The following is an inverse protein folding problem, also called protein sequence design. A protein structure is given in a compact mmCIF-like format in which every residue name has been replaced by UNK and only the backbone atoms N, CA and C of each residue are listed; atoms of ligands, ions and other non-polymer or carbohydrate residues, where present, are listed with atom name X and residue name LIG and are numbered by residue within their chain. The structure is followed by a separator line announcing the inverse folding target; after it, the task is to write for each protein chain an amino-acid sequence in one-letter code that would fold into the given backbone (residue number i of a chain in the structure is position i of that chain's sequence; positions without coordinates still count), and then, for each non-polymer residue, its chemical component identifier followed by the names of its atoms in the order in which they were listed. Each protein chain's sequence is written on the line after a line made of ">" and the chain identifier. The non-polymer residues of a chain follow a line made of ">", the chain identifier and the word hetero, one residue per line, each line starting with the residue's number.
data_IF_127490166625
#
_entry.id   IF_127490166625
#
_cell.length_a   1.000
_cell.length_b   1.000
_cell.length_c   1.000
_cell.angle_alpha   90.00
_cell.angle_beta   90.00
_cell.angle_gamma   90.00
#
_symmetry.space_group_name_H-M   'P 1'
#
loop_
_entity.id
_entity.type
_entity.pdbx_description
1 polymer ?
#
# COMPACT_ATOMS: atom_id res chain seq x y z
N UNK A 1 -9.87 -9.87 -20.26
CA UNK A 1 -8.35 -10.18 -20.59
C UNK A 1 -8.32 -10.73 -18.86
N UNK A 2 -7.94 -12.09 -19.44
CA UNK A 2 -6.95 -12.46 -18.68
C UNK A 2 -5.50 -11.96 -18.21
N UNK A 3 -5.11 -11.97 -17.27
CA UNK A 3 -3.78 -11.02 -16.73
C UNK A 3 -2.64 -12.13 -16.66
N UNK A 4 -1.90 -12.67 -17.92
CA UNK A 4 -1.05 -13.32 -18.20
C UNK A 4 0.48 -12.67 -18.63
N UNK A 5 1.51 -13.65 -18.70
CA UNK A 5 2.64 -13.69 -18.43
C UNK A 5 3.04 -12.57 -20.20
N UNK A 6 2.24 -13.10 -21.16
CA UNK A 6 2.32 -12.61 -22.33
C UNK A 6 1.74 -11.17 -22.32
N UNK A 7 0.70 -10.83 -21.82
CA UNK A 7 0.10 -9.33 -21.30
C UNK A 7 0.88 -8.86 -20.53
N UNK A 8 1.75 -9.41 -19.45
CA UNK A 8 2.58 -8.79 -19.00
C UNK A 8 3.88 -8.00 -19.41
N UNK A 9 4.19 -8.95 -20.44
CA UNK A 9 5.28 -8.19 -21.35
C UNK A 9 4.70 -7.25 -22.30
N UNK A 10 3.90 -7.62 -23.22
CA UNK A 10 3.27 -6.39 -23.78
C UNK A 10 3.06 -4.79 -23.09
N UNK A 11 2.42 -5.13 -21.44
CA UNK A 11 2.58 -3.80 -20.43
C UNK A 11 4.06 -3.13 -20.26
N UNK A 12 4.90 -4.08 -20.11
CA UNK A 12 6.22 -3.93 -19.99
C UNK A 12 6.81 -3.25 -21.11
N UNK A 13 6.54 -3.96 -21.85
CA UNK A 13 7.21 -3.14 -23.07
C UNK A 13 6.54 -1.66 -23.71
N UNK A 14 5.07 -1.55 -23.92
CA UNK A 14 4.66 0.26 -24.12
C UNK A 14 5.08 1.11 -22.20
N UNK A 15 5.04 0.71 -21.41
CA UNK A 15 5.08 1.54 -20.17
C UNK A 15 6.17 3.16 -20.44
N UNK A 16 7.64 2.19 -20.86
CA UNK A 16 8.53 3.30 -20.96
C UNK A 16 8.21 4.19 -22.01
N UNK A 17 7.70 3.69 -23.07
CA UNK A 17 7.09 5.09 -24.28
C UNK A 17 6.11 5.78 -23.77
N UNK A 18 5.49 4.97 -23.17
CA UNK A 18 3.83 5.55 -22.51
C UNK A 18 4.16 6.98 -21.19
N UNK A 19 5.34 6.68 -20.39
CA UNK A 19 5.53 7.58 -19.44
C UNK A 19 6.89 8.47 -19.57
N UNK A 20 7.55 8.14 -20.80
CA UNK A 20 8.85 8.50 -21.14
C UNK A 20 10.09 8.32 -20.32
N UNK A 21 9.89 6.81 -19.90
CA UNK A 21 11.08 6.28 -18.88
C UNK A 21 12.00 5.64 -19.50
N UNK A 22 13.35 6.60 -19.42
CA UNK A 22 14.44 5.50 -19.84
C UNK A 22 14.78 4.28 -18.59
N UNK A 23 14.32 4.58 -17.38
CA UNK A 23 14.17 3.05 -16.37
C UNK A 23 12.58 3.12 -15.89
N UNK A 24 12.63 1.90 -15.49
CA UNK A 24 11.25 1.04 -14.70
C UNK A 24 11.76 0.96 -13.41
N UNK A 25 10.88 1.21 -12.43
CA UNK A 25 10.69 0.69 -11.09
C UNK A 25 10.19 -0.53 -10.85
N UNK A 26 10.29 -1.95 -10.98
CA UNK A 26 9.66 -2.89 -10.81
C UNK A 26 9.70 -3.65 -9.36
N UNK A 27 8.36 -4.36 -8.67
CA UNK A 27 8.25 -4.87 -7.22
C UNK A 27 7.42 -5.90 -7.84
N UNK A 28 7.29 -7.03 -6.80
CA UNK A 28 6.55 -7.69 -6.98
C UNK A 28 6.28 -8.54 -5.37
N UNK A 29 4.59 -8.70 -4.98
CA UNK A 29 4.02 -9.71 -4.37
C UNK A 29 4.65 -10.92 -4.15
N UNK A 30 4.73 -12.09 -3.01
CA UNK A 30 4.71 -12.75 -2.79
C UNK A 30 3.82 -14.23 -3.56
N UNK A 31 2.79 -13.90 -4.15
CA UNK A 31 1.87 -15.10 -5.14
C UNK A 31 2.81 -15.65 -6.03
N UNK A 32 2.37 -16.95 -5.98
CA UNK A 32 3.46 -17.74 -6.94
C UNK A 32 3.26 -17.59 -8.28
N UNK A 33 2.15 -16.60 -8.94
CA UNK A 33 2.08 -15.92 -10.42
C UNK A 33 3.18 -15.34 -10.41
N UNK A 34 3.52 -14.66 -9.51
CA UNK A 34 4.18 -13.00 -9.75
C UNK A 34 5.33 -13.28 -9.87
N UNK A 35 6.11 -14.13 -10.14
CA UNK A 35 7.70 -14.32 -10.35
C UNK A 35 7.59 -14.97 -12.09
N UNK A 36 6.80 -15.06 -12.57
CA UNK A 36 6.42 -15.24 -14.21
C UNK A 36 6.11 -13.93 -14.92
N UNK A 37 5.51 -13.34 -14.05
CA UNK A 37 4.63 -12.13 -13.83
C UNK A 37 5.79 -11.44 -14.56
N UNK A 38 6.54 -10.92 -13.63
CA UNK A 38 7.65 -9.95 -13.00
C UNK A 38 8.73 -10.55 -14.30
N UNK A 39 9.18 -11.92 -14.11
CA UNK A 39 10.17 -11.80 -15.50
C UNK A 39 9.62 -11.37 -17.09
N UNK A 40 8.13 -11.68 -17.49
CA UNK A 40 7.94 -11.33 -18.56
C UNK A 40 7.40 -9.56 -18.79
N UNK A 41 7.42 -8.92 -17.66
CA UNK A 41 7.10 -7.12 -17.35
C UNK A 41 8.25 -6.91 -17.70
N UNK A 42 9.26 -7.39 -16.77
CA UNK A 42 11.25 -6.92 -17.34
C UNK A 42 11.68 -7.34 -18.66
N UNK A 43 11.30 -8.38 -19.22
CA UNK A 43 11.95 -8.64 -20.61
C UNK A 43 10.73 -7.14 -21.52
N UNK A 44 9.72 -7.75 -21.09
CA UNK A 44 9.16 -6.08 -22.26
C UNK A 44 9.71 -4.80 -22.09
N UNK A 45 10.20 -4.55 -20.86
CA UNK A 45 10.89 -2.91 -20.42
C UNK A 45 12.19 -2.81 -21.26
N UNK A 46 13.06 -4.50 -20.51
CA UNK A 46 14.62 -4.42 -21.24
C UNK A 46 14.30 -4.03 -23.12
N UNK A 47 13.14 -4.73 -23.37
CA UNK A 47 12.67 -5.08 -25.23
C UNK A 47 12.41 -3.63 -25.74
N UNK A 48 11.80 -2.89 -24.49
CA UNK A 48 11.63 -1.98 -25.55
C UNK A 48 13.10 -0.60 -25.26
N UNK A 49 13.80 -1.05 -24.93
CA UNK A 49 14.87 -0.14 -24.71
C UNK A 49 15.55 0.49 -23.34
N UNK A 50 14.13 0.35 -22.11
CA UNK A 50 14.21 0.70 -21.13
C UNK A 50 15.10 0.04 -19.90
N UNK A 51 16.15 0.38 -18.75
CA UNK A 51 16.37 -0.53 -17.62
C UNK A 51 15.52 -0.53 -16.95
N UNK A 52 15.15 -1.75 -16.25
CA UNK A 52 14.54 -2.59 -15.40
C UNK A 52 15.02 -2.60 -13.96
N UNK A 53 14.60 -1.25 -13.11
CA UNK A 53 14.80 -1.57 -11.47
C UNK A 53 14.86 -2.59 -10.84
N UNK A 54 14.76 -3.38 -10.47
CA UNK A 54 13.87 -4.64 -9.76
C UNK A 54 14.44 -4.67 -8.33
N UNK A 55 13.47 -4.55 -7.73
CA UNK A 55 13.29 -4.57 -5.87
C UNK A 55 13.18 -5.97 -5.17
N UNK A 56 12.58 -7.13 -6.40
CA UNK A 56 12.18 -7.89 -6.10
C UNK A 56 11.11 -8.06 -4.99
N UNK A 57 11.34 -9.02 -4.18
CA UNK A 57 9.69 -8.92 -3.16
C UNK A 57 9.73 -7.74 -2.14
N UNK A 58 8.92 -6.88 -2.55
CA UNK A 58 8.31 -5.69 -1.59
C UNK A 58 7.04 -5.64 -1.66
N UNK A 59 6.46 -4.78 -0.77
CA UNK A 59 5.43 -4.33 -0.50
C UNK A 59 4.91 -2.88 -1.51
N UNK A 60 3.57 -3.10 -1.73
CA UNK A 60 3.48 -1.88 -2.89
C UNK A 60 3.20 0.03 -2.02
N UNK A 61 3.24 -0.19 -0.70
CA UNK A 61 4.08 1.01 -0.17
C UNK A 61 5.51 1.27 -0.25
N UNK A 62 6.26 0.28 -0.41
CA UNK A 62 7.79 0.43 -0.70
C UNK A 62 7.62 0.88 -2.19
N UNK A 63 6.96 0.39 -3.21
CA UNK A 63 7.40 0.65 -4.30
C UNK A 63 7.16 1.97 -4.61
N UNK A 64 5.83 2.67 -3.97
CA UNK A 64 5.35 3.86 -4.05
C UNK A 64 6.96 4.97 -3.15
N UNK A 65 7.08 4.69 -2.36
CA UNK A 65 8.18 5.13 -1.34
C UNK A 65 9.50 5.18 -2.74
N UNK A 66 9.58 4.29 -3.17
CA UNK A 66 11.22 4.66 -4.28
C UNK A 66 10.81 5.02 -5.35
N UNK A 67 9.80 4.75 -5.71
CA UNK A 67 9.18 6.20 -7.29
C UNK A 67 9.61 7.23 -6.75
N UNK A 68 9.12 7.62 -5.73
CA UNK A 68 8.99 8.94 -5.09
C UNK A 68 10.22 9.75 -4.52
N UNK A 69 11.05 9.09 -4.07
CA UNK A 69 12.15 9.40 -3.00
C UNK A 69 13.44 9.03 -3.94
N UNK A 70 13.44 8.00 -4.82
CA UNK A 70 14.70 8.25 -6.23
C UNK A 70 14.22 8.43 -7.18
N UNK A 71 12.50 9.57 -7.36
CA UNK A 71 12.44 10.15 -8.87
C UNK A 71 12.30 9.37 -10.31
N UNK A 72 11.77 7.85 -9.86
CA UNK A 72 11.26 7.24 -10.92
C UNK A 72 10.44 8.16 -11.72
N UNK A 73 10.09 8.15 -13.27
CA UNK A 73 8.83 8.34 -14.23
C UNK A 73 8.34 7.12 -13.83
N UNK A 74 8.25 5.89 -13.99
CA UNK A 74 7.79 5.03 -14.06
C UNK A 74 7.87 3.63 -13.11
N UNK A 75 6.90 3.33 -12.11
CA UNK A 75 6.81 2.03 -11.59
C UNK A 75 5.78 1.30 -11.67
N UNK A 76 6.14 0.04 -11.43
CA UNK A 76 5.37 -1.21 -11.64
C UNK A 76 5.38 -2.30 -10.63
N UNK A 77 3.98 -2.36 -9.09
CA UNK A 77 4.06 -3.43 -8.63
C UNK A 77 3.02 -4.82 -8.65
N UNK A 78 3.65 -6.21 -9.13
CA UNK A 78 3.10 -6.88 -9.52
C UNK A 78 2.38 -7.55 -8.36
N UNK A 79 0.97 -7.37 -8.37
CA UNK A 79 -0.02 -8.28 -7.36
C UNK A 79 -1.62 -7.74 -7.44
N UNK A 80 -2.41 -8.46 -6.68
CA UNK A 80 -3.43 -8.51 -6.96
C UNK A 80 -4.39 -7.99 -5.35
N UNK A 81 -2.78 -7.52 -4.50
CA UNK A 81 -3.49 -7.14 -3.52
C UNK A 81 -4.37 -8.28 -2.25
N UNK A 82 -5.74 -7.44 -2.09
CA UNK A 82 -6.41 -8.70 -1.30
C UNK A 82 -7.32 -9.16 -2.01
N UNK A 83 -6.95 -9.70 -2.96
CA UNK A 83 -7.75 -11.02 -4.21
C UNK A 83 -7.34 -12.21 -3.61
N UNK A 84 -7.95 -13.25 -3.71
CA UNK A 84 -7.95 -14.41 -3.51
C UNK A 84 -6.33 -15.20 -4.21
N UNK A 85 -5.49 -16.04 -4.19
CA UNK A 85 -4.02 -16.51 -4.53
C UNK A 85 -4.04 -16.69 -5.66
N UNK A 86 -5.07 -17.19 -6.49
CA UNK A 86 -5.32 -17.28 -7.77
C UNK A 86 -5.37 -15.88 -8.78
N UNK A 87 -5.52 -14.93 -8.20
CA UNK A 87 -5.56 -13.94 -9.02
C UNK A 87 -4.25 -13.16 -9.03
N UNK A 88 -3.81 -12.53 -10.47
CA UNK A 88 -2.75 -11.20 -9.94
C UNK A 88 -3.19 -10.14 -11.31
N UNK A 89 -2.45 -8.96 -10.69
CA UNK A 89 -2.65 -7.85 -11.76
C UNK A 89 -1.30 -6.82 -11.53
N UNK A 90 -1.44 -5.69 -11.86
CA UNK A 90 -0.39 -4.37 -11.61
C UNK A 90 -0.60 -3.35 -11.25
N UNK A 91 -0.47 -2.05 -9.95
CA UNK A 91 -0.42 -1.31 -9.79
C UNK A 91 0.97 -0.69 -10.54
N UNK A 92 0.37 0.65 -11.58
CA UNK A 92 1.35 1.32 -12.21
C UNK A 92 1.29 2.68 -11.59
N UNK A 93 2.47 3.70 -11.61
CA UNK A 93 2.57 4.81 -11.01
C UNK A 93 3.97 5.45 -11.99
N UNK A 94 3.58 6.76 -12.34
CA UNK A 94 4.48 7.30 -12.54
C UNK A 94 5.25 8.28 -11.55
N UNK A 95 5.74 9.57 -12.02
CA UNK A 95 6.49 10.06 -10.85
C UNK A 95 5.82 10.57 -9.72
N UNK A 96 6.62 10.39 -8.55
CA UNK A 96 5.81 10.85 -7.60
C UNK A 96 4.60 10.44 -6.68
N UNK A 97 4.94 8.71 -7.26
CA UNK A 97 3.99 7.81 -7.33
C UNK A 97 2.43 7.86 -7.47
N UNK A 98 2.37 8.89 -8.44
CA UNK A 98 0.84 9.19 -9.01
C UNK A 98 0.53 7.95 -9.57
N UNK A 99 -0.89 7.46 -9.50
CA UNK A 99 -1.33 6.16 -9.82
C UNK A 99 -1.43 6.71 -11.37
N UNK A 100 -1.35 5.98 -12.48
CA UNK A 100 -2.06 5.40 -13.63
C UNK A 100 -2.84 4.59 -13.55
N UNK A 101 -3.88 5.29 -14.10
CA UNK A 101 -5.57 4.36 -14.13
C UNK A 101 -6.04 4.49 -15.85
N UNK A 102 -6.93 4.07 -15.74
CA UNK A 102 -7.20 3.43 -17.40
C UNK A 102 -7.41 5.24 -17.65
N UNK A 103 -8.08 6.00 -17.79
CA UNK A 103 -7.98 7.42 -18.14
C UNK A 103 -6.74 8.05 -17.91
N UNK A 104 -5.59 7.84 -17.24
CA UNK A 104 -4.56 8.17 -17.46
C UNK A 104 -3.14 7.38 -17.83
N UNK A 105 -3.52 6.86 -18.70
CA UNK A 105 -2.47 5.70 -19.34
C UNK A 105 -2.81 4.34 -19.56
N UNK A 106 -3.17 3.74 -18.67
CA UNK A 106 -3.47 2.37 -18.68
C UNK A 106 -4.52 2.02 -19.91
N UNK A 107 -5.23 2.73 -20.28
CA UNK A 107 -6.41 2.83 -20.79
C UNK A 107 -5.93 2.72 -22.33
N UNK A 108 -4.85 3.31 -22.51
CA UNK A 108 -3.68 3.77 -23.86
C UNK A 108 -3.26 2.21 -24.53
N UNK A 109 -2.80 1.44 -23.04
CA UNK A 109 -1.98 0.38 -23.50
C UNK A 109 -2.71 -0.71 -23.85
N UNK A 110 -4.22 -0.71 -22.93
CA UNK A 110 -4.76 -1.72 -23.57
C UNK A 110 -5.15 -1.71 -25.24
N UNK A 111 -5.35 0.06 -25.01
CA UNK A 111 -5.78 0.03 -26.64
C UNK A 111 -4.69 -0.43 -27.44
N UNK A 112 -3.31 -0.27 -27.44
CA UNK A 112 -2.62 -0.93 -28.21
C UNK A 112 -2.32 -2.20 -28.41
N UNK A 113 -2.27 -3.35 -27.16
CA UNK A 113 -2.40 -4.09 -26.79
C UNK A 113 -3.76 -5.21 -28.20
N UNK A 114 -4.78 -4.59 -28.14
CA UNK A 114 -5.87 -5.22 -28.53
C UNK A 114 -6.22 -4.50 -29.83
N UNK A 115 -5.10 -3.56 -30.50
CA UNK A 115 -5.29 -2.82 -32.02
C UNK A 115 -4.17 -4.11 -32.58
N UNK A 116 -3.80 -4.86 -31.82
CA UNK A 116 -2.08 -5.57 -32.25
C UNK A 116 -0.74 -4.69 -32.67
N UNK A 117 -0.61 -3.41 -31.95
CA UNK A 117 -0.07 -2.68 -32.32
C UNK A 117 1.59 -3.41 -32.27
N UNK A 118 2.47 -2.89 -33.06
CA UNK A 118 3.68 -4.17 -33.62
C UNK A 118 4.66 -3.98 -32.30
N UNK A 119 5.24 -5.26 -31.74
CA UNK A 119 6.23 -4.81 -30.88
C UNK A 119 7.60 -5.25 -31.77
N UNK A 120 8.35 -4.02 -31.58
CA UNK A 120 9.86 -3.95 -32.43
C UNK A 120 11.35 -3.89 -31.42
N UNK A 121 11.10 -4.98 -30.72
CA UNK A 121 12.39 -4.96 -29.57
C UNK A 121 13.72 -3.74 -30.27
N UNK A 122 14.27 -3.21 -29.39
CA UNK A 122 14.73 -1.97 -29.44
C UNK A 122 16.70 -2.64 -30.04
N UNK A 123 17.36 -2.06 -30.46
CA UNK A 123 19.00 -2.40 -31.01
C UNK A 123 19.36 -2.45 -29.87
N UNK A 124 19.23 -1.03 -28.82
CA UNK A 124 19.75 -1.25 -27.28
C UNK A 124 18.72 -1.90 -26.49
N UNK A 125 19.30 -3.25 -25.97
CA UNK A 125 18.10 -3.84 -24.94
C UNK A 125 18.72 -3.34 -23.41
N UNK A 126 17.39 -2.93 -22.83
CA UNK A 126 17.71 -2.20 -21.56
C UNK A 126 18.53 -3.85 -20.77
N UNK A 127 18.83 -2.97 -19.42
CA UNK A 127 19.59 -3.77 -18.58
C UNK A 127 18.16 -4.18 -17.48
N UNK A 128 18.90 -4.87 -16.57
CA UNK A 128 18.35 -5.61 -15.31
C UNK A 128 19.10 -5.16 -13.78
N UNK A 129 18.95 -3.99 -13.08
CA UNK A 129 19.37 -3.56 -11.57
C UNK A 129 18.61 -3.92 -10.78
N UNK A 130 19.77 -4.35 -10.12
CA UNK A 130 18.59 -4.67 -8.50
C UNK A 130 19.11 -3.69 -7.72
N UNK A 131 17.77 -3.22 -7.29
CA UNK A 131 18.28 -2.45 -5.63
C UNK A 131 17.21 -2.95 -4.72
N UNK A 132 18.28 -3.01 -3.51
CA UNK A 132 17.19 -2.80 -1.80
C UNK A 132 17.20 -1.31 -1.59
N UNK A 133 15.77 -1.70 -1.50
CA UNK A 133 15.61 0.03 -0.54
C UNK A 133 14.67 0.05 1.18
N UNK A 134 15.80 -1.25 1.80
CA UNK A 134 14.75 -1.54 2.88
C UNK A 134 15.15 -0.72 4.27
N UNK A 135 16.81 -0.67 4.07
CA UNK A 135 17.17 0.16 4.85
C UNK A 135 16.71 1.77 4.58
N UNK A 136 16.87 2.46 3.39
CA UNK A 136 16.41 3.47 3.45
C UNK A 136 14.69 3.96 3.48
N UNK A 137 13.64 3.07 3.00
CA UNK A 137 12.72 2.78 3.61
C UNK A 137 12.14 2.33 5.33
N UNK A 138 12.66 1.89 6.40
CA UNK A 138 13.07 1.78 7.44
C UNK A 138 12.86 2.98 7.79
N UNK A 139 13.95 3.52 7.54
CA UNK A 139 14.64 5.51 7.55
C UNK A 139 13.70 6.24 7.97
N UNK A 140 12.92 5.66 6.70
CA UNK A 140 11.80 6.67 6.32
C UNK A 140 10.90 6.73 7.18
N UNK A 141 10.36 6.03 7.53
CA UNK A 141 9.59 5.46 9.06
C UNK A 141 9.70 5.44 10.08
N UNK A 142 11.10 5.75 10.69
CA UNK A 142 11.48 6.49 12.02
C UNK A 142 10.86 7.33 13.06
N UNK A 143 10.85 8.49 12.22
CA UNK A 143 9.87 9.90 12.70
C UNK A 143 8.48 9.48 13.19
N UNK A 144 7.88 8.48 12.73
CA UNK A 144 6.70 7.89 12.86
C UNK A 144 6.55 6.92 14.15
N UNK A 145 8.02 5.97 14.54
CA UNK A 145 7.70 5.03 15.34
C UNK A 145 7.45 5.68 16.63
N UNK A 146 6.74 4.78 17.96
CA UNK A 146 6.80 5.19 19.18
C UNK A 146 7.50 3.95 20.05
N UNK A 147 7.72 4.43 21.39
CA UNK A 147 8.03 3.53 22.55
C UNK A 147 6.80 2.73 22.66
N UNK A 148 6.55 1.78 21.98
CA UNK A 148 5.88 0.33 22.55
C UNK A 148 5.68 -0.65 23.52
N UNK A 149 6.82 0.01 24.41
CA UNK A 149 7.09 -1.05 25.69
C UNK A 149 5.84 -1.07 26.65
N UNK A 150 4.72 -0.43 26.63
CA UNK A 150 4.11 -0.22 27.48
C UNK A 150 2.70 -0.31 26.93
N UNK A 151 2.44 -0.98 25.91
CA UNK A 151 1.53 -2.01 25.28
C UNK A 151 1.82 -3.27 24.78
N UNK A 152 1.04 -4.02 24.38
CA UNK A 152 0.90 -5.53 24.14
C UNK A 152 0.00 -5.08 22.79
N UNK A 153 0.24 -6.02 21.18
CA UNK A 153 -0.19 -5.44 20.29
C UNK A 153 -0.04 -7.11 19.63
N UNK A 154 -1.08 -7.43 18.97
CA UNK A 154 -1.21 -8.72 18.39
C UNK A 154 -1.21 -8.49 16.81
N UNK A 155 -0.56 -9.30 15.98
CA UNK A 155 -0.42 -8.64 14.43
C UNK A 155 -0.86 -9.86 13.75
N UNK A 156 -1.73 -9.76 13.09
CA UNK A 156 -1.96 -10.72 11.74
C UNK A 156 -1.14 -10.25 10.40
N UNK A 157 -0.30 -11.02 10.55
CA UNK A 157 0.22 -10.75 8.79
C UNK A 157 0.27 -11.26 7.18
N UNK A 158 -1.27 -11.66 7.45
CA UNK A 158 -2.39 -12.72 6.23
C UNK A 158 -0.93 -13.53 5.37
N UNK A 159 0.22 -13.90 5.78
CA UNK A 159 1.04 -14.38 5.08
C UNK A 159 1.69 -13.57 3.89
N UNK A 160 1.28 -12.55 3.76
CA UNK A 160 1.45 -11.32 2.78
C UNK A 160 2.95 -10.62 2.79
N UNK A 161 3.02 -9.32 2.42
CA UNK A 161 4.04 -8.44 2.08
C UNK A 161 4.47 -7.99 3.28
N UNK A 162 3.64 -7.78 4.49
CA UNK A 162 3.98 -7.49 5.45
C UNK A 162 4.78 -8.04 6.46
N UNK A 163 5.11 -8.90 6.30
CA UNK A 163 5.94 -9.88 7.07
C UNK A 163 7.63 -9.83 6.88
N UNK A 164 8.17 -8.56 5.64
CA UNK A 164 9.50 -8.36 5.68
C UNK A 164 9.92 -6.99 6.18
N UNK A 165 8.81 -6.43 6.72
CA UNK A 165 9.45 -5.32 7.70
C UNK A 165 8.42 -5.85 9.01
N UNK A 166 7.52 -6.06 9.81
CA UNK A 166 7.13 -6.14 10.87
C UNK A 166 7.55 -6.28 11.66
N UNK A 167 8.58 -7.69 11.96
CA UNK A 167 9.13 -7.63 13.15
C UNK A 167 10.47 -7.30 12.99
N UNK A 168 11.03 -6.31 11.87
CA UNK A 168 12.16 -5.50 12.06
C UNK A 168 11.41 -3.55 12.55
N UNK A 169 10.25 -3.57 12.44
CA UNK A 169 9.73 -2.33 13.31
C UNK A 169 9.29 -2.58 14.25
N UNK A 170 8.58 -3.17 14.58
CA UNK A 170 7.95 -3.69 15.76
C UNK A 170 8.59 -4.66 16.86
N UNK A 171 9.65 -5.31 16.29
CA UNK A 171 10.42 -6.05 17.12
C UNK A 171 9.55 -7.83 17.71
N UNK A 172 10.48 -8.25 18.62
CA UNK A 172 9.66 -9.33 19.02
C UNK A 172 9.30 -10.04 20.26
N UNK A 173 9.10 -8.61 20.98
CA UNK A 173 8.22 -8.50 22.09
C UNK A 173 6.35 -8.61 21.81
N UNK A 174 6.33 -8.66 20.59
CA UNK A 174 4.72 -8.49 20.64
C UNK A 174 4.16 -10.06 20.25
N UNK A 175 2.58 -10.43 19.75
CA UNK A 175 2.38 -11.21 19.23
C UNK A 175 1.92 -11.46 17.36
N UNK A 176 2.57 -12.42 16.87
CA UNK A 176 2.34 -12.34 15.32
C UNK A 176 2.03 -13.94 15.31
N UNK A 177 0.25 -13.97 14.33
CA UNK A 177 0.39 -14.91 13.63
C UNK A 177 0.45 -14.72 11.59
N UNK A 178 0.51 -16.08 11.28
CA UNK A 178 0.66 -15.85 9.68
C UNK A 178 1.90 -15.13 9.44
N UNK A 179 3.22 -15.27 10.03
CA UNK A 179 4.14 -14.20 10.03
C UNK A 179 4.94 -14.75 8.60
N UNK A 180 5.03 -16.17 8.26
CA UNK A 180 5.68 -16.06 7.46
C UNK A 180 5.23 -16.09 5.85
N UNK A 181 5.90 -15.53 4.92
CA UNK A 181 5.46 -15.04 3.35
C UNK A 181 4.87 -16.58 2.87
N UNK A 182 3.86 -16.92 2.25
CA UNK A 182 3.20 -17.81 1.50
C UNK A 182 2.38 -16.93 0.59
N UNK A 183 2.55 -17.10 -1.01
CA UNK A 183 1.61 -16.97 -2.16
C UNK A 183 0.06 -17.13 -2.02
N UNK A 184 0.42 -18.87 -1.66
CA UNK A 184 -1.02 -19.48 -1.40
C UNK A 184 -2.00 -19.06 -0.43
N UNK A 185 -1.63 -18.20 0.80
CA UNK A 185 -2.69 -17.63 1.19
C UNK A 185 -3.37 -18.66 2.35
N UNK A 186 -2.72 -19.29 2.94
CA UNK A 186 -3.17 -21.17 3.64
C UNK A 186 -4.36 -20.84 4.49
N UNK A 187 -4.17 -19.99 5.31
CA UNK A 187 -5.22 -19.65 6.66
C UNK A 187 -5.84 -19.32 6.08
N UNK A 188 -5.83 -17.53 5.59
CA UNK A 188 -7.00 -16.53 5.19
C UNK A 188 -6.99 -16.15 4.02
N UNK A 189 -7.91 -15.60 2.94
CA UNK A 189 -7.55 -14.73 2.30
C UNK A 189 -7.04 -12.98 2.91
N UNK A 190 -6.06 -12.63 1.94
CA UNK A 190 -5.82 -11.41 2.87
C UNK A 190 -6.37 -10.24 2.52
N UNK A 191 -7.80 -10.13 2.74
CA UNK A 191 -8.47 -9.18 2.42
C UNK A 191 -9.07 -9.34 3.84
N UNK A 192 -8.74 -8.27 5.15
CA UNK A 192 -9.10 -7.83 6.25
C UNK A 192 -10.36 -7.16 6.04
N UNK A 193 -11.73 -6.84 5.16
CA UNK A 193 -12.60 -6.50 5.32
C UNK A 193 -13.71 -7.63 5.53
N UNK A 194 -13.32 -8.95 5.01
CA UNK A 194 -13.93 -10.03 5.34
C UNK A 194 -14.02 -10.49 7.22
N UNK A 195 -15.08 -10.46 7.83
CA UNK A 195 -15.13 -10.79 8.95
C UNK A 195 -14.25 -11.69 9.65
N UNK A 196 -14.31 -13.08 8.51
CA UNK A 196 -14.14 -14.12 8.85
C UNK A 196 -12.55 -14.06 9.13
N UNK A 197 -12.05 -13.08 8.46
CA UNK A 197 -10.63 -13.30 7.82
C UNK A 197 -10.00 -12.57 8.99
N UNK A 198 -10.88 -12.06 10.00
CA UNK A 198 -10.33 -11.20 11.55
C UNK A 198 -10.11 -12.52 12.78
N UNK A 199 -11.14 -13.00 12.19
CA UNK A 199 -11.33 -13.63 13.60
C UNK A 199 -9.99 -14.48 14.66
N UNK A 200 -9.11 -15.38 13.96
CA UNK A 200 -8.15 -15.33 14.42
C UNK A 200 -7.48 -14.14 14.75
N UNK A 201 -7.41 -12.96 14.88
CA UNK A 201 -6.88 -12.01 15.45
C UNK A 201 -7.66 -11.07 16.67
N UNK A 202 -8.77 -11.45 16.56
CA UNK A 202 -9.88 -11.05 17.57
C UNK A 202 -9.29 -12.30 18.59
N UNK A 203 -9.07 -13.44 18.18
CA UNK A 203 -9.12 -14.18 19.45
C UNK A 203 -7.47 -14.09 20.01
N UNK A 204 -6.80 -13.85 18.83
CA UNK A 204 -5.16 -13.51 19.47
C UNK A 204 -5.07 -12.18 20.25
N UNK A 205 -6.09 -11.28 20.52
CA UNK A 205 -6.14 -10.15 20.95
C UNK A 205 -6.37 -10.74 22.19
N UNK A 206 -7.65 -11.40 22.74
CA UNK A 206 -7.90 -11.60 23.76
C UNK A 206 -7.01 -12.74 24.12
N UNK A 207 -6.84 -13.89 23.89
CA UNK A 207 -6.43 -14.61 24.67
C UNK A 207 -4.71 -14.22 25.04
N UNK A 208 -4.20 -13.09 24.76
CA UNK A 208 -3.11 -12.56 24.78
C UNK A 208 -2.93 -11.63 25.35
N UNK A 209 -4.26 -10.98 26.01
CA UNK A 209 -4.66 -9.46 26.38
C UNK A 209 -4.01 -8.66 25.62
N UNK A 210 -4.03 -8.47 24.60
CA UNK A 210 -3.23 -7.24 23.53
C UNK A 210 -4.27 -6.02 23.88
N UNK A 211 -3.87 -4.69 23.70
CA UNK A 211 -3.74 -3.46 23.93
C UNK A 211 -4.70 -3.30 22.50
N UNK A 212 -4.36 -3.35 20.99
CA UNK A 212 -4.81 -3.77 19.79
C UNK A 212 -3.95 -5.21 19.19
N UNK A 213 -5.00 -5.24 18.36
CA UNK A 213 -4.89 -5.96 16.99
C UNK A 213 -4.67 -5.42 15.82
N UNK A 214 -3.64 -5.66 15.19
CA UNK A 214 -3.35 -5.06 13.39
C UNK A 214 -3.44 -6.00 12.32
N UNK A 215 -4.21 -5.98 11.68
CA UNK A 215 -4.08 -7.04 10.26
C UNK A 215 -3.54 -6.11 8.83
N UNK A 216 -2.93 -6.95 8.19
CA UNK A 216 -2.81 -6.12 6.85
C UNK A 216 -3.18 -7.03 6.06
N UNK A 217 -3.33 -6.21 4.86
CA UNK A 217 -3.88 -7.30 3.46
C UNK A 217 -2.52 -7.90 2.56
N UNK A 218 -2.66 -8.54 1.72
CA UNK A 218 -1.63 -9.14 1.05
C UNK A 218 0.10 -8.51 0.30
N UNK A 219 -0.53 -7.61 -0.10
CA UNK A 219 0.43 -6.13 -0.80
C UNK A 219 0.60 -5.02 0.04
N UNK A 220 0.18 -4.86 1.33
CA UNK A 220 0.34 -4.46 2.66
C UNK A 220 0.32 -2.51 2.73
N UNK A 221 -0.21 -2.41 1.61
CA UNK A 221 -1.03 -1.19 1.49
C UNK A 221 -2.58 -0.29 2.15
N UNK A 222 -2.88 -1.89 2.58
CA UNK A 222 -4.13 -1.55 3.95
C UNK A 222 -4.00 -2.16 4.95
N UNK A 223 -4.28 -1.52 5.77
CA UNK A 223 -4.36 -1.71 7.26
C UNK A 223 -5.39 -1.67 8.20
N UNK A 224 -6.05 -2.69 8.69
CA UNK A 224 -7.16 -2.72 9.84
C UNK A 224 -6.75 -2.98 11.15
N UNK A 225 -7.77 -2.70 12.00
CA UNK A 225 -7.64 -3.18 13.87
C UNK A 225 -8.92 -3.09 14.36
N UNK A 226 -8.08 -4.13 15.59
CA UNK A 226 -9.30 -5.26 16.40
C UNK A 226 -8.75 -4.28 17.86
N UNK A 227 -9.58 -3.50 18.79
CA UNK A 227 -9.38 -3.24 19.92
C UNK A 227 -9.38 -4.31 21.46
N UNK A 228 -8.88 -4.06 22.55
CA UNK A 228 -8.63 -4.91 23.43
C UNK A 228 -9.56 -5.61 23.51
N UNK A 229 -10.62 -5.39 23.34
CA UNK A 229 -11.76 -6.49 23.36
C UNK A 229 -12.09 -7.43 22.44
N UNK A 230 -10.91 -7.16 21.80
CA UNK A 230 -11.29 -8.07 19.81
C UNK A 230 -12.28 -7.80 19.04
N UNK A 231 -12.73 -6.11 19.29
CA UNK A 231 -14.29 -5.51 18.04
C UNK A 231 -12.65 -5.11 16.95
N UNK A 232 -13.49 -5.35 16.02
CA UNK A 232 -13.28 -5.00 15.09
C UNK A 232 -13.10 -3.35 14.88
N UNK A 233 -12.32 -2.32 14.39
CA UNK A 233 -12.70 -0.91 14.74
C UNK A 233 -12.92 -0.70 13.12
N UNK A 234 -13.48 -0.10 12.66
CA UNK A 234 -14.73 -0.03 11.05
C UNK A 234 -13.53 1.43 11.18
N UNK A 235 -12.84 0.89 9.57
CA UNK A 235 -11.86 1.48 9.06
C UNK A 235 -12.02 3.05 8.77
N UNK A 236 -12.93 3.84 8.44
CA UNK A 236 -13.65 5.00 8.39
C UNK A 236 -13.39 5.83 9.49
N UNK A 237 -13.30 5.51 11.12
CA UNK A 237 -13.26 6.09 12.36
C UNK A 237 -11.84 6.28 12.68
N UNK A 238 -10.97 5.12 12.22
CA UNK A 238 -8.92 5.79 12.22
C UNK A 238 -8.89 6.40 11.39
N UNK A 239 -9.87 6.75 10.37
CA UNK A 239 -9.33 8.68 9.99
C UNK A 239 -9.52 9.69 10.66
N UNK A 240 -10.64 9.92 11.54
CA UNK A 240 -10.92 10.41 12.48
C UNK A 240 -10.23 10.85 13.74
N UNK A 241 -9.53 8.98 13.92
CA UNK A 241 -8.73 8.84 15.33
C UNK A 241 -6.72 9.62 15.11
N UNK A 242 -6.90 9.10 13.70
CA UNK A 242 -5.98 10.01 12.99
C UNK A 242 -5.33 11.25 13.88
N UNK A 243 -6.49 12.32 13.75
CA UNK A 243 -6.40 13.62 14.03
C UNK A 243 -5.73 13.91 15.57
N UNK A 244 -6.01 13.03 16.38
CA UNK A 244 -5.27 12.98 17.41
C UNK A 244 -3.68 13.16 17.17
N UNK A 245 -2.97 12.33 16.10
CA UNK A 245 -1.82 12.80 16.03
C UNK A 245 -1.35 13.82 14.83
N UNK A 246 -2.10 14.29 14.18
CA UNK A 246 -1.74 15.39 12.86
C UNK A 246 -1.98 16.77 13.78
N UNK A 247 -3.28 16.84 14.60
CA UNK A 247 -3.64 17.78 15.69
C UNK A 247 -2.84 18.13 16.58
N UNK A 248 -3.31 16.86 17.61
CA UNK A 248 -2.80 16.94 18.90
C UNK A 248 -1.33 16.89 19.06
N UNK A 249 -0.69 16.40 18.21
CA UNK A 249 0.77 15.43 18.60
C UNK A 249 1.36 16.79 17.61
N UNK A 250 1.11 16.95 16.41
CA UNK A 250 2.31 17.63 14.95
C UNK A 250 2.10 19.17 15.24
N UNK A 251 0.35 19.11 15.81
CA UNK A 251 0.32 20.79 16.18
C UNK A 251 -0.24 21.46 14.56
N UNK A 252 -0.79 20.25 13.48
CA UNK A 252 -1.82 20.48 12.55
C UNK A 252 -2.82 22.41 12.64
N UNK A 253 -2.98 22.96 11.77
CA UNK A 253 -3.57 24.10 12.03
C UNK A 253 -4.91 23.64 10.74
N UNK A 254 -5.94 23.52 11.04
CA UNK A 254 -7.13 23.40 9.87
C UNK A 254 -6.67 22.80 8.59
N UNK A 255 -6.22 21.44 8.99
CA UNK A 255 -5.72 20.64 7.73
C UNK A 255 -6.84 20.35 7.18
N UNK A 256 -6.85 20.04 5.71
CA UNK A 256 -7.36 19.29 4.58
C UNK A 256 -7.39 17.77 5.24
N UNK A 257 -8.56 16.83 4.86
CA UNK A 257 -8.71 15.54 5.39
C UNK A 257 -9.50 15.09 4.10
N UNK A 258 -9.17 13.94 3.36
CA UNK A 258 -9.92 13.54 2.75
C UNK A 258 -10.63 12.28 3.04
N UNK A 259 -12.16 11.82 2.68
CA UNK A 259 -12.71 10.50 3.70
C UNK A 259 -13.65 9.99 1.71
N UNK A 260 -13.54 9.05 1.96
CA UNK A 260 -14.33 8.21 0.80
C UNK A 260 -16.14 8.56 0.99
N UNK A 261 -16.84 8.56 0.18
CA UNK A 261 -18.17 8.69 -0.24
C UNK A 261 -19.15 8.00 0.59
N UNK A 262 -18.69 6.39 1.13
CA UNK A 262 -19.00 5.31 2.12
C UNK A 262 -18.70 5.65 3.12
N UNK A 263 -17.54 6.70 3.74
CA UNK A 263 -17.67 6.84 5.09
C UNK A 263 -18.85 7.25 5.64
N UNK A 264 -18.24 7.15 7.00
CA UNK A 264 -19.75 7.47 8.35
C UNK A 264 -19.53 9.10 8.17
N UNK A 265 -21.08 9.22 8.32
CA UNK A 265 -20.55 11.04 8.58
C UNK A 265 -19.85 11.38 10.12
N UNK A 266 -20.44 10.25 10.93
CA UNK A 266 -19.15 10.15 12.18
C UNK A 266 -18.05 10.82 12.15
N UNK A 267 -17.41 10.70 10.79
CA UNK A 267 -15.80 11.29 10.91
C UNK A 267 -15.42 12.76 10.59
N UNK A 268 -16.68 13.30 10.18
CA UNK A 268 -17.09 14.53 9.58
C UNK A 268 -17.54 15.69 10.78
N UNK A 269 -18.60 14.78 11.12
CA UNK A 269 -19.20 15.40 12.59
C UNK A 269 -18.14 15.65 13.83
N UNK A 270 -17.48 14.43 13.80
CA UNK A 270 -15.81 14.48 14.94
C UNK A 270 -14.59 15.98 14.65
N UNK A 271 -14.17 15.33 13.24
CA UNK A 271 -13.08 16.03 12.60
C UNK A 271 -13.73 17.75 12.06
N UNK A 272 -14.74 18.51 11.70
CA UNK A 272 -15.11 19.65 11.97
C UNK A 272 -15.18 20.45 13.12
N UNK A 273 -15.64 20.41 13.95
CA UNK A 273 -15.38 20.58 15.20
C UNK A 273 -13.70 21.11 15.66
N UNK A 274 -13.00 20.11 15.10
CA UNK A 274 -11.51 20.52 15.55
C UNK A 274 -11.14 21.43 14.37
N UNK A 275 -11.35 22.08 13.63
CA UNK A 275 -11.26 22.96 12.71
C UNK A 275 -10.41 22.23 11.12
N UNK A 276 -11.07 21.26 11.05
CA UNK A 276 -10.76 20.22 9.82
C UNK A 276 -11.24 20.46 8.60
N UNK A 277 -10.84 20.89 7.79
CA UNK A 277 -11.76 20.86 6.08
C UNK A 277 -11.46 19.48 5.68
N UNK A 278 -12.91 18.78 5.73
CA UNK A 278 -13.06 16.99 5.68
C UNK A 278 -13.50 17.24 4.35
N UNK A 279 -13.07 16.85 3.00
CA UNK A 279 -13.71 16.30 1.88
C UNK A 279 -13.63 14.92 1.38
N UNK A 280 -14.99 15.11 0.94
CA UNK A 280 -15.64 13.45 0.35
C UNK A 280 -15.04 13.72 -0.69
N UNK A 281 -14.76 12.04 -1.05
CA UNK A 281 -14.68 11.83 -2.84
C UNK A 281 -14.69 10.60 -3.19
N UNK A 282 -14.77 10.14 -4.30
CA UNK A 282 -14.94 8.39 -4.61
C UNK A 282 -14.29 7.70 -4.74
N UNK A 283 -14.29 6.71 -4.55
CA UNK A 283 -13.50 5.70 -4.12
C UNK A 283 -12.28 5.13 -4.67
N UNK A 284 -11.27 4.84 -4.41
CA UNK A 284 -9.79 4.32 -5.01
C UNK A 284 -9.21 5.20 -5.29
N UNK A 285 -7.63 4.09 -4.69
CA UNK A 285 -6.31 5.06 -4.90
C UNK A 285 -6.35 5.63 -6.46
N UNK A 286 -6.85 4.98 -7.60
CA UNK A 286 -6.38 6.40 -8.55
C UNK A 286 -7.33 7.68 -8.59
N UNK A 287 -7.70 7.63 -7.66
CA UNK A 287 -8.93 8.77 -7.54
C UNK A 287 -8.50 9.63 -6.60
N UNK A 288 -8.54 8.93 -5.02
CA UNK A 288 -7.67 9.75 -3.54
C UNK A 288 -6.62 9.87 -3.55
N UNK A 289 -5.72 9.82 -4.05
CA UNK A 289 -4.29 10.19 -4.20
C UNK A 289 -4.17 11.54 -5.05
N UNK A 290 -4.39 11.55 -5.87
CA UNK A 290 -4.39 12.75 -7.10
C UNK A 290 -5.15 13.68 -6.39
N UNK A 291 -6.16 13.09 -5.75
CA UNK A 291 -7.54 14.08 -5.25
C UNK A 291 -6.69 15.32 -3.30
N UNK A 292 -6.03 14.39 -2.90
CA UNK A 292 -5.28 14.59 -1.78
C UNK A 292 -4.43 15.59 -2.27
N UNK A 293 -3.76 15.21 -3.61
CA UNK A 293 -2.35 16.22 -3.46
C UNK A 293 -3.11 17.50 -4.22
N UNK A 294 -4.31 17.45 -4.98
CA UNK A 294 -4.56 18.58 -5.29
C UNK A 294 -5.23 19.49 -3.92
N UNK A 295 -5.79 19.16 -3.18
CA UNK A 295 -6.97 20.05 -2.15
C UNK A 295 -5.53 19.71 -0.99
N UNK A 296 -4.19 19.64 -1.39
CA UNK A 296 -2.98 19.78 -0.30
C UNK A 296 -3.51 19.10 1.08
N UNK A 297 -4.15 18.21 0.91
CA UNK A 297 -5.01 17.78 2.44
C UNK A 297 -3.55 16.98 2.91
N UNK A 298 -3.86 16.72 4.30
CA UNK A 298 -2.52 16.48 4.92
C UNK A 298 -2.74 14.74 5.40
N UNK A 299 -4.16 14.25 5.26
CA UNK A 299 -3.85 12.31 5.51
C UNK A 299 -5.73 12.36 4.82
N UNK A 300 -5.95 10.99 4.92
CA UNK A 300 -7.37 10.75 4.55
C UNK A 300 -7.51 9.14 4.18
N UNK A 301 -8.61 8.70 3.86
CA UNK A 301 -8.80 7.45 3.90
C UNK A 301 -9.94 6.71 3.38
N UNK A 302 -10.19 5.60 3.34
CA UNK A 302 -11.52 4.71 2.89
C UNK A 302 -12.03 3.70 3.51
N UNK A 303 -12.95 3.07 3.46
CA UNK A 303 -13.38 2.01 4.54
C UNK A 303 -12.60 1.15 3.65
N UNK A 304 -12.33 0.55 3.04
CA UNK A 304 -11.44 -0.58 2.63
C UNK A 304 -10.39 -0.55 3.63
N UNK A 305 -9.76 0.68 4.19
CA UNK A 305 -8.78 0.66 5.17
C UNK A 305 -7.45 0.79 4.25
N UNK A 306 -7.66 1.61 3.24
CA UNK A 306 -6.54 2.67 2.91
C UNK A 306 -6.35 4.12 3.57
N UNK A 307 -5.08 4.34 4.31
CA UNK A 307 -4.74 5.64 4.48
C UNK A 307 -3.38 6.44 3.45
N UNK A 308 -3.75 7.46 3.19
CA UNK A 308 -3.08 8.32 2.66
C UNK A 308 -2.58 9.29 3.09
N UNK A 309 -1.16 9.86 3.19
CA UNK A 309 -0.74 10.66 3.81
C UNK A 309 0.36 11.54 2.93
N UNK A 310 0.25 13.16 3.34
CA UNK A 310 0.67 13.67 2.45
C UNK A 310 2.40 13.60 3.11
N UNK A 311 3.18 13.31 3.86
CA UNK A 311 4.76 12.96 4.13
C UNK A 311 4.65 11.65 3.12
N UNK A 312 4.06 11.21 2.95
CA UNK A 312 3.79 9.53 2.41
C UNK A 312 3.93 9.91 0.61
N UNK A 313 3.95 11.15 0.14
CA UNK A 313 3.78 11.40 -1.44
C UNK A 313 2.55 11.28 -1.47
N UNK A 314 1.33 11.51 -0.79
CA UNK A 314 0.22 11.45 -0.90
C UNK A 314 -0.63 10.03 -1.35
N UNK A 315 0.80 8.85 -1.06
CA UNK A 315 0.13 7.60 -1.43
C UNK A 315 -0.61 6.96 0.16
N UNK A 316 -1.10 5.73 0.00
CA UNK A 316 -1.43 4.82 1.11
C UNK A 316 -0.61 4.22 1.42
N UNK A 317 -0.14 3.69 2.99
CA UNK A 317 0.98 3.26 3.56
C UNK A 317 -0.17 2.57 4.64
N UNK A 318 0.02 1.09 4.60
CA UNK A 318 -0.67 0.33 6.00
C UNK A 318 0.50 0.25 7.03
N UNK A 319 1.76 0.20 6.44
CA UNK A 319 2.81 0.55 7.96
C UNK A 319 2.72 1.58 8.79
N UNK A 320 2.25 2.72 7.79
CA UNK A 320 2.75 4.33 8.27
C UNK A 320 1.17 4.56 9.01
N UNK A 321 0.24 4.20 8.38
CA UNK A 321 -1.07 4.19 9.13
C UNK A 321 -0.80 3.10 10.69
N UNK A 322 -0.17 2.17 10.57
CA UNK A 322 -0.31 1.00 12.14
C UNK A 322 0.53 1.88 12.74
N UNK A 323 1.89 2.44 11.91
CA UNK A 323 2.47 3.24 13.20
C UNK A 323 1.77 4.94 14.27
N UNK A 324 1.00 5.16 12.97
CA UNK A 324 0.52 6.36 13.87
C UNK A 324 -0.66 5.92 14.68
N UNK A 325 -1.58 4.83 14.34
CA UNK A 325 -2.45 4.00 15.56
C UNK A 325 -1.76 3.67 16.61
N UNK A 326 -0.87 2.64 16.69
CA UNK A 326 0.02 2.32 17.63
C UNK A 326 0.74 3.34 18.43
N UNK A 327 1.24 4.27 17.87
CA UNK A 327 1.39 5.46 18.62
C UNK A 327 0.50 6.04 19.57
N UNK A 328 -1.01 6.63 18.89
CA UNK A 328 -2.05 7.05 19.61
C UNK A 328 -2.08 5.99 20.41
N UNK A 329 -2.46 4.80 20.66
CA UNK A 329 -2.57 3.85 21.53
C UNK A 329 -1.80 3.92 22.82
N UNK A 330 -0.27 4.11 22.41
CA UNK A 330 0.36 4.00 23.17
C UNK A 330 0.12 5.42 24.16
N UNK A 331 -0.20 6.03 23.45
CA UNK A 331 -0.16 7.50 24.32
C UNK A 331 -1.79 7.54 25.07
N UNK A 332 -2.20 6.62 24.95
CA UNK A 332 -3.48 6.30 25.75
C UNK A 332 -3.44 5.85 27.36
N UNK A 333 -2.14 4.93 27.19
CA UNK A 333 -1.82 4.28 27.93
C UNK A 333 -0.98 4.91 29.02
N UNK A 334 -0.33 5.96 28.78
CA UNK A 334 0.62 6.64 30.05
C UNK A 334 -0.48 7.50 31.06
#
# INVERSE_FOLDING_TARGET
>A
MDFDASTAYKVGYFIPGLLGADNVLVGRDCRQSSEEIHDSLVRGITDAGADAVDLGLCSTPMVYFATANYGFKASVQITASHNPAEYNGMKVSRENALPVGLDSGLGQIQQWIEEGRPIVPSSRKGQVVKKDIMADYLKFMEPYKADLSNIKVAFDLSNGMSCLFARKVYGDAHSYIYDTMDGRFPNHDPNPLKPENVEALKSLVRSTSADAGVIYDGDADRVMFVDEKGTFVAPDLVIALMSRYFIGERGAVAPRVLQEIRSSKAVAEYLQPLGCDVRTWRVGRAFAAPRLREIDGLWGGELAGHYYFKDFFYSDSGLLASLIVLRIVSSLRK
#
